data_IF_721528746841
#
_entry.id   IF_721528746841
#
_cell.length_a   1.000
_cell.length_b   1.000
_cell.length_c   1.000
_cell.angle_alpha   90.00
_cell.angle_beta   90.00
_cell.angle_gamma   90.00
#
_symmetry.space_group_name_H-M   'P 1'
#
loop_
_entity.id
_entity.type
_entity.pdbx_description
1 polymer ?
#
# COMPACT_ATOMS: atom_id res chain seq x y z
N UNK A 1 49.90 -17.12 24.83
CA UNK A 1 48.64 -17.76 24.03
C UNK A 1 47.31 -16.45 24.09
N UNK A 2 47.83 -15.71 23.18
CA UNK A 2 47.63 -14.08 22.90
C UNK A 2 47.46 -13.75 21.19
N UNK A 3 47.01 -14.60 20.28
CA UNK A 3 47.21 -14.41 19.08
C UNK A 3 46.31 -14.67 18.27
N UNK A 4 44.80 -15.04 18.57
CA UNK A 4 43.86 -15.43 17.47
C UNK A 4 42.32 -14.80 17.78
N UNK A 5 42.70 -13.75 17.53
CA UNK A 5 41.24 -13.05 17.79
C UNK A 5 41.28 -11.48 17.17
N UNK A 6 41.98 -11.59 15.99
CA UNK A 6 42.02 -9.84 15.56
C UNK A 6 41.28 -10.38 14.11
N UNK A 7 41.20 -11.73 13.64
CA UNK A 7 40.64 -12.28 12.11
C UNK A 7 39.20 -12.09 12.10
N UNK A 8 38.72 -12.45 12.88
CA UNK A 8 37.21 -12.42 13.17
C UNK A 8 36.19 -10.88 12.52
N UNK A 9 36.70 -9.95 13.06
CA UNK A 9 35.99 -8.66 13.08
C UNK A 9 35.95 -8.38 11.60
N UNK A 10 36.99 -8.69 10.59
CA UNK A 10 37.26 -8.19 8.77
C UNK A 10 35.86 -8.83 8.70
N UNK A 11 35.40 -9.73 8.76
CA UNK A 11 33.83 -10.77 7.99
C UNK A 11 32.92 -9.58 8.29
N UNK A 12 32.48 -8.36 9.10
CA UNK A 12 31.51 -8.13 9.34
C UNK A 12 31.09 -6.67 9.10
N UNK A 13 32.35 -5.89 7.79
CA UNK A 13 32.35 -4.98 7.03
C UNK A 13 31.69 -5.38 5.59
N UNK A 14 31.77 -6.29 5.24
CA UNK A 14 31.29 -6.17 4.09
C UNK A 14 29.10 -6.08 4.72
N UNK A 15 29.03 -5.31 4.63
CA UNK A 15 27.48 -4.61 4.72
C UNK A 15 26.94 -5.45 3.34
N UNK A 16 25.54 -5.99 3.75
CA UNK A 16 25.14 -6.45 2.64
C UNK A 16 24.47 -5.25 1.46
N UNK A 17 24.99 -5.47 0.15
CA UNK A 17 24.96 -4.64 -0.78
C UNK A 17 23.72 -4.31 -1.62
N UNK A 18 22.96 -4.98 -1.21
CA UNK A 18 21.49 -4.92 -1.06
C UNK A 18 20.99 -3.41 -0.66
N UNK A 19 21.63 -2.51 0.39
CA UNK A 19 21.59 -1.25 0.52
C UNK A 19 20.24 -1.19 -0.65
N UNK A 20 18.94 -0.37 0.33
CA UNK A 20 18.02 0.27 -0.78
C UNK A 20 18.49 0.68 -2.04
N UNK A 21 18.07 0.68 -3.03
CA UNK A 21 18.48 1.00 -4.18
C UNK A 21 18.38 2.63 -4.53
N UNK A 22 19.88 3.08 -4.21
CA UNK A 22 19.92 4.72 -3.95
C UNK A 22 19.55 5.26 -5.39
N UNK A 23 19.76 4.62 -6.75
CA UNK A 23 18.82 5.46 -7.52
C UNK A 23 17.33 4.74 -8.08
N UNK A 24 16.44 5.66 -8.25
CA UNK A 24 15.33 5.21 -8.88
C UNK A 24 15.59 4.37 -9.87
N UNK A 25 14.46 3.09 -9.97
CA UNK A 25 14.42 2.53 -11.53
C UNK A 25 13.44 2.90 -12.23
N UNK A 26 13.11 3.11 -13.38
CA UNK A 26 12.58 3.63 -14.63
C UNK A 26 11.06 3.24 -13.91
N UNK A 27 10.32 2.05 -12.92
CA UNK A 27 9.19 2.39 -12.62
C UNK A 27 8.57 3.24 -11.64
N UNK A 28 9.50 3.49 -10.97
CA UNK A 28 9.05 4.57 -9.93
C UNK A 28 9.64 5.88 -10.32
N UNK A 29 10.48 6.20 -11.63
CA UNK A 29 11.01 7.39 -12.31
C UNK A 29 9.16 7.67 -13.44
N UNK A 30 8.52 6.25 -13.74
CA UNK A 30 7.05 6.69 -14.27
C UNK A 30 6.22 6.77 -13.85
N UNK A 31 6.43 6.27 -12.27
CA UNK A 31 5.08 6.75 -10.96
C UNK A 31 5.86 8.12 -10.67
N UNK A 32 6.29 8.88 -10.42
CA UNK A 32 6.96 10.00 -10.15
C UNK A 32 6.37 11.31 -11.30
N UNK A 33 6.52 10.68 -12.73
CA UNK A 33 6.02 11.54 -13.34
C UNK A 33 4.30 11.19 -13.41
N UNK A 34 3.65 10.75 -12.74
CA UNK A 34 2.07 11.15 -12.50
C UNK A 34 1.98 11.90 -11.29
N UNK A 35 2.92 12.60 -10.54
CA UNK A 35 2.38 13.45 -9.52
C UNK A 35 1.86 13.30 -8.22
N UNK A 36 0.42 13.11 -8.60
CA UNK A 36 -0.87 12.54 -7.52
C UNK A 36 -1.34 11.51 -8.15
N UNK A 37 -1.87 10.57 -7.20
CA UNK A 37 -3.37 9.73 -6.94
C UNK A 37 -4.02 9.42 -6.09
N UNK A 38 -5.12 8.89 -6.12
CA UNK A 38 -6.00 8.38 -4.97
C UNK A 38 -6.35 7.30 -4.42
N UNK A 39 -5.88 7.07 -3.51
CA UNK A 39 -6.62 5.46 -2.58
C UNK A 39 -8.04 6.30 -2.27
N UNK A 40 -8.53 4.84 -2.93
CA UNK A 40 -9.97 4.90 -2.41
C UNK A 40 -10.23 3.39 -1.48
N UNK A 41 -10.30 3.54 -0.09
CA UNK A 41 -10.83 2.93 0.95
C UNK A 41 -11.94 2.98 1.07
N UNK A 42 -13.12 1.65 0.13
CA UNK A 42 -14.11 1.40 0.41
C UNK A 42 -14.36 0.29 0.84
N UNK A 43 -15.42 -0.51 1.24
CA UNK A 43 -15.43 -2.18 1.88
C UNK A 43 -16.40 -2.08 3.04
N UNK A 44 -16.25 -3.25 3.88
CA UNK A 44 -16.77 -3.59 5.16
C UNK A 44 -16.48 -2.68 5.96
N UNK A 45 -16.11 -2.05 6.09
CA UNK A 45 -15.57 -0.81 7.15
C UNK A 45 -16.80 0.52 7.11
N UNK A 46 -16.43 0.45 5.44
CA UNK A 46 -17.41 2.04 5.40
C UNK A 46 -18.83 1.47 5.94
N UNK A 47 -19.50 0.34 5.94
CA UNK A 47 -21.21 -0.21 6.24
C UNK A 47 -20.66 -0.51 7.53
N UNK A 48 -19.74 -0.64 8.70
CA UNK A 48 -19.89 -1.26 9.94
C UNK A 48 -19.20 -0.23 10.49
N UNK A 49 -18.70 0.88 10.48
CA UNK A 49 -17.48 1.34 10.90
C UNK A 49 -16.96 1.28 11.48
N UNK A 50 -15.92 0.21 11.46
CA UNK A 50 -15.13 -0.29 12.13
C UNK A 50 -14.16 -0.17 11.23
N UNK A 51 -12.72 0.32 11.29
CA UNK A 51 -11.87 0.33 10.61
C UNK A 51 -10.70 -0.86 9.93
N UNK A 52 -10.84 -1.17 11.55
CA UNK A 52 -9.77 -2.42 11.61
C UNK A 52 -9.99 -4.29 11.64
N UNK A 53 -11.76 -4.12 11.55
CA UNK A 53 -12.24 -5.26 11.98
C UNK A 53 -12.44 -6.24 12.65
N UNK A 54 -12.77 -5.26 14.00
CA UNK A 54 -12.29 -6.15 15.47
C UNK A 54 -14.03 -6.34 15.63
N UNK A 55 -14.73 -5.98 15.30
CA UNK A 55 -16.24 -6.63 15.02
C UNK A 55 -16.32 -7.54 13.86
N UNK A 56 -17.11 -8.56 14.33
CA UNK A 56 -17.81 -9.47 12.84
C UNK A 56 -18.66 -9.06 12.47
N UNK A 57 -18.98 -8.83 11.44
CA UNK A 57 -20.15 -8.74 10.27
C UNK A 57 -20.33 -9.23 9.18
N UNK A 58 -21.88 -10.10 8.86
CA UNK A 58 -21.88 -11.09 8.32
C UNK A 58 -21.43 -10.10 6.76
N UNK A 59 -21.58 -10.59 5.36
CA UNK A 59 -21.40 -10.59 4.28
C UNK A 59 -22.63 -9.96 4.11
N UNK A 60 -23.80 -9.41 4.46
CA UNK A 60 -25.12 -8.88 4.38
C UNK A 60 -24.73 -7.78 4.19
N UNK A 61 -23.65 -6.99 5.85
CA UNK A 61 -23.71 -6.00 5.60
C UNK A 61 -23.33 -4.78 4.88
N UNK A 62 -22.41 -5.13 3.67
CA UNK A 62 -21.64 -4.79 2.86
C UNK A 62 -23.31 -4.61 2.04
N UNK A 63 -23.89 -3.33 1.89
CA UNK A 63 -24.60 -2.74 0.99
C UNK A 63 -24.55 -1.38 0.25
N UNK A 64 -23.65 -1.74 -1.06
CA UNK A 64 -23.25 -0.35 -1.57
C UNK A 64 -25.25 0.51 -2.77
N UNK A 65 -25.81 0.37 -1.77
CA UNK A 65 -26.99 0.66 -2.88
C UNK A 65 -27.01 2.01 -3.78
N UNK A 66 -25.63 2.93 -3.41
CA UNK A 66 -25.57 3.85 -4.29
C UNK A 66 -24.45 4.39 -4.83
N UNK A 67 -23.97 3.77 -4.64
CA UNK A 67 -22.22 3.45 -5.14
C UNK A 67 -22.10 3.38 -6.80
N UNK A 68 -21.39 4.77 -7.47
CA UNK A 68 -21.39 5.26 -8.18
C UNK A 68 -19.37 4.75 -8.48
N UNK A 69 -18.45 4.16 -8.82
CA UNK A 69 -16.92 3.96 -8.78
C UNK A 69 -16.68 5.21 -10.50
N UNK A 70 -18.12 4.85 -11.53
CA UNK A 70 -18.05 5.58 -12.60
C UNK A 70 -17.54 7.39 -12.66
N UNK A 71 -18.75 7.75 -11.51
CA UNK A 71 -18.77 9.53 -11.08
C UNK A 71 -17.13 9.30 -9.93
N UNK A 72 -16.51 8.39 -9.28
CA UNK A 72 -15.51 8.90 -8.54
C UNK A 72 -14.54 8.99 -9.14
N UNK A 73 -14.22 7.83 -10.42
CA UNK A 73 -13.11 8.30 -11.44
C UNK A 73 -13.07 9.61 -12.17
N UNK A 74 -14.48 9.74 -12.75
CA UNK A 74 -14.34 10.95 -13.69
C UNK A 74 -14.31 12.13 -12.81
N UNK A 75 -14.32 12.53 -11.51
CA UNK A 75 -14.31 13.35 -10.41
C UNK A 75 -12.80 13.57 -10.37
N UNK A 76 -12.40 12.48 -9.95
CA UNK A 76 -10.92 12.06 -9.42
C UNK A 76 -9.91 12.84 -11.13
N UNK A 77 -10.40 12.39 -12.24
CA UNK A 77 -9.70 12.66 -13.28
C UNK A 77 -10.04 14.33 -14.05
N UNK A 78 -10.78 14.65 -13.74
CA UNK A 78 -11.60 16.21 -13.51
C UNK A 78 -10.52 17.11 -12.70
N UNK A 79 -9.83 16.54 -11.22
CA UNK A 79 -9.34 17.02 -10.20
C UNK A 79 -8.04 16.94 -10.35
N UNK A 80 -7.43 16.46 -11.58
CA UNK A 80 -6.25 16.15 -11.99
C UNK A 80 -5.39 15.26 -11.70
N UNK A 81 -5.95 13.67 -10.92
CA UNK A 81 -5.57 12.54 -10.32
C UNK A 81 -5.05 11.82 -11.63
N UNK A 82 -4.09 11.47 -11.17
CA UNK A 82 -3.27 10.43 -12.96
C UNK A 82 -3.59 8.79 -12.70
N UNK A 83 -3.86 8.83 -11.31
CA UNK A 83 -3.97 7.19 -11.16
C UNK A 83 -5.16 6.61 -10.02
N UNK A 84 -5.52 5.53 -9.19
CA UNK A 84 -6.29 5.41 -8.20
C UNK A 84 -5.97 3.95 -7.76
N UNK A 85 -6.11 3.97 -6.86
CA UNK A 85 -5.44 2.66 -5.99
C UNK A 85 -6.90 2.52 -5.09
N UNK A 86 -7.63 0.88 -5.68
CA UNK A 86 -8.90 0.39 -4.68
C UNK A 86 -8.43 -0.46 -3.91
N UNK A 87 -8.53 -0.53 -2.96
CA UNK A 87 -8.80 -1.57 -1.75
C UNK A 87 -9.35 -2.72 -2.17
N UNK A 88 -8.41 -3.83 -2.34
CA UNK A 88 -9.26 -4.66 -2.88
C UNK A 88 -10.18 -5.71 -1.83
N UNK A 89 -8.88 -5.82 -0.34
CA UNK A 89 -8.95 -6.14 0.48
C UNK A 89 -8.44 -5.40 1.83
N UNK A 90 -8.84 -4.77 3.03
CA UNK A 90 -8.48 -4.09 3.76
C UNK A 90 -8.54 -5.13 5.10
N UNK A 91 -7.86 -5.08 6.48
CA UNK A 91 -7.51 -5.68 7.35
C UNK A 91 -8.84 -6.42 8.15
N UNK A 92 -10.01 -5.59 7.57
CA UNK A 92 -11.37 -6.25 8.12
C UNK A 92 -11.27 -7.86 7.18
N UNK A 93 -10.34 -8.20 6.26
CA UNK A 93 -10.80 -9.58 5.36
C UNK A 93 -11.71 -9.47 4.63
N UNK A 94 -12.97 -8.74 4.48
CA UNK A 94 -13.63 -8.71 2.96
C UNK A 94 -13.26 -8.18 1.55
N UNK A 95 -13.24 -9.54 0.87
CA UNK A 95 -13.21 -9.20 -0.16
C UNK A 95 -13.54 -8.22 -1.47
N UNK A 96 -13.88 -7.11 -1.89
CA UNK A 96 -14.22 -6.78 -3.06
C UNK A 96 -15.17 -6.75 -4.28
#
# INVERSE_FOLDING_TARGET
>A
MIGLLALAAAQWLTAPTDWPAIKPNPVIERWRAQKRGIFLHFGMSTFTGDEYGGIPAGVDRYAPANADPEQWVTVAKRAGFRYAVLTAKHCYGFCL
#
